data_IF_238997438056
#
_entry.id   IF_238997438056
#
_cell.length_a   1.000
_cell.length_b   1.000
_cell.length_c   1.000
_cell.angle_alpha   90.00
_cell.angle_beta   90.00
_cell.angle_gamma   90.00
#
_symmetry.space_group_name_H-M   'P 1'
#
loop_
_entity.id
_entity.type
_entity.pdbx_description
1 polymer ?
#
# COMPACT_ATOMS: atom_id res chain seq x y z
N UNK A 1 0.37 -6.44 4.30
CA UNK A 1 1.98 -6.91 4.06
C UNK A 1 2.37 -7.00 2.07
N UNK A 2 2.07 -8.17 1.99
CA UNK A 2 2.58 -8.38 0.80
C UNK A 2 1.91 -7.25 -0.33
N UNK A 3 1.06 -7.16 -0.45
CA UNK A 3 0.18 -5.96 -1.42
C UNK A 3 0.79 -4.70 -1.26
N UNK A 4 1.65 -4.14 0.29
CA UNK A 4 2.20 -2.84 0.03
C UNK A 4 3.85 -2.75 -0.06
N UNK A 5 4.30 -3.97 -0.25
CA UNK A 5 5.89 -4.13 -0.59
C UNK A 5 5.46 -4.38 -2.00
N UNK A 6 4.40 -5.22 -2.69
CA UNK A 6 4.30 -4.69 -4.18
C UNK A 6 4.21 -3.20 -4.76
N UNK A 7 3.70 -2.54 -4.63
CA UNK A 7 3.01 -1.05 -3.96
C UNK A 7 5.06 -0.31 -4.17
N UNK A 8 5.24 -0.82 -3.30
CA UNK A 8 6.65 -0.12 -2.43
C UNK A 8 7.82 -0.60 -4.48
N UNK A 9 7.98 -1.49 -5.18
CA UNK A 9 8.25 -2.25 -6.08
C UNK A 9 8.12 -1.40 -7.20
N UNK A 10 6.83 -1.07 -7.46
CA UNK A 10 5.85 -0.96 -8.43
C UNK A 10 6.07 0.97 -8.78
N UNK A 11 6.71 1.51 -7.28
CA UNK A 11 6.87 2.66 -7.01
C UNK A 11 8.31 2.90 -7.67
N UNK A 12 9.37 1.84 -7.33
CA UNK A 12 10.24 2.23 -7.57
C UNK A 12 10.79 2.02 -9.14
N UNK A 13 9.50 0.82 -10.01
CA UNK A 13 9.84 0.86 -10.69
C UNK A 13 9.51 2.21 -11.99
N UNK A 14 8.30 2.80 -11.38
CA UNK A 14 7.17 4.19 -11.30
C UNK A 14 8.33 4.95 -12.07
N UNK A 15 9.76 5.59 -11.28
CA UNK A 15 10.89 6.50 -11.34
C UNK A 15 11.25 6.24 -13.21
N UNK A 16 11.26 5.24 -13.66
CA UNK A 16 11.51 4.76 -15.16
C UNK A 16 10.26 4.80 -16.22
N UNK A 17 9.41 4.24 -16.05
CA UNK A 17 8.05 3.93 -16.68
C UNK A 17 6.97 4.25 -15.73
N UNK A 18 6.43 5.10 -15.88
CA UNK A 18 5.35 5.97 -15.66
C UNK A 18 4.03 5.00 -15.43
N UNK A 19 3.88 4.32 -16.25
CA UNK A 19 2.88 3.18 -16.21
C UNK A 19 2.89 2.55 -15.09
N UNK A 20 3.81 2.23 -14.20
CA UNK A 20 3.98 1.55 -12.94
C UNK A 20 3.47 2.37 -11.89
N UNK A 21 3.91 3.52 -11.48
CA UNK A 21 3.04 4.65 -10.92
C UNK A 21 1.91 4.62 -10.66
N UNK A 22 1.80 4.70 -12.20
CA UNK A 22 -0.32 4.88 -12.33
C UNK A 22 -0.96 3.58 -11.41
N UNK A 23 -0.20 2.08 -12.13
CA UNK A 23 -0.49 0.71 -11.14
C UNK A 23 -0.52 0.68 -9.83
N UNK A 24 0.75 1.33 -8.97
CA UNK A 24 1.25 1.44 -8.11
C UNK A 24 -0.04 2.31 -6.97
N UNK A 25 -0.30 3.98 -7.59
CA UNK A 25 -1.21 4.44 -7.09
C UNK A 25 -2.50 3.94 -6.38
N UNK A 26 -2.98 3.40 -7.82
CA UNK A 26 -4.34 2.72 -7.76
C UNK A 26 -4.55 1.32 -6.65
N UNK A 27 -3.68 0.55 -6.87
CA UNK A 27 -2.84 -0.16 -5.70
C UNK A 27 -3.21 0.23 -4.47
N UNK A 28 -2.34 1.02 -4.25
CA UNK A 28 -2.07 1.73 -2.89
C UNK A 28 -3.67 2.43 -2.23
N UNK A 29 -4.33 3.31 -2.80
CA UNK A 29 -5.73 3.71 -2.68
C UNK A 29 -6.26 2.71 -2.26
N UNK A 30 -6.38 1.59 -3.17
CA UNK A 30 -7.26 0.32 -2.97
C UNK A 30 -7.15 -0.07 -1.51
N UNK A 31 -5.49 -0.48 -1.15
CA UNK A 31 -5.18 -0.87 0.10
C UNK A 31 -5.74 -0.06 1.28
N UNK A 32 -5.80 1.05 0.82
CA UNK A 32 -5.77 2.08 1.63
C UNK A 32 -7.51 2.76 2.31
N UNK A 33 -8.15 1.62 1.22
CA UNK A 33 -9.65 1.82 1.56
C UNK A 33 -10.43 0.82 2.16
N UNK A 34 -9.06 -0.32 2.72
CA UNK A 34 -9.51 -1.72 3.56
C UNK A 34 -9.44 -1.42 5.16
N UNK A 35 -8.85 -0.30 5.54
CA UNK A 35 -8.78 0.21 6.47
C UNK A 35 -10.26 0.37 7.62
N UNK A 36 -10.15 -0.14 8.39
CA UNK A 36 -11.17 0.26 9.22
C UNK A 36 -11.96 1.43 9.76
N UNK A 37 -12.80 2.13 10.24
CA UNK A 37 -13.36 2.81 10.48
C UNK A 37 -12.09 4.28 11.55
N UNK A 38 -11.50 3.56 12.01
CA UNK A 38 -10.20 4.34 12.80
C UNK A 38 -8.69 3.67 12.19
N UNK A 39 -8.78 3.66 11.04
CA UNK A 39 -7.91 3.88 10.03
C UNK A 39 -6.57 2.54 10.55
N UNK A 40 -7.54 1.76 11.10
CA UNK A 40 -6.46 0.27 11.51
C UNK A 40 -6.44 -0.91 10.05
N UNK A 41 -5.15 -1.22 9.94
CA UNK A 41 -5.06 -2.72 9.16
C UNK A 41 -5.06 -3.73 10.06
N UNK A 42 -5.58 -4.73 9.34
CA UNK A 42 -5.09 -6.14 10.02
C UNK A 42 -3.99 -6.85 8.84
N UNK A 43 -3.58 -8.14 9.00
CA UNK A 43 -2.80 -9.17 8.08
C UNK A 43 -2.99 -9.19 7.08
N UNK A 44 -4.37 -9.31 6.51
CA UNK A 44 -5.05 -10.16 5.65
C UNK A 44 -6.20 -9.26 5.30
N UNK A 45 -6.91 -9.35 4.23
CA UNK A 45 -7.99 -8.82 3.75
C UNK A 45 -8.34 -9.90 2.73
N UNK A 46 -9.95 -10.37 3.37
CA UNK A 46 -10.72 -11.47 2.50
C UNK A 46 -11.30 -10.94 0.95
N UNK A 47 -11.52 -12.01 0.07
CA UNK A 47 -12.04 -11.79 -1.00
C UNK A 47 -13.52 -10.69 -0.82
N UNK A 48 -14.19 -10.61 -0.23
CA UNK A 48 -15.60 -9.92 0.79
C UNK A 48 -14.95 -8.59 1.36
N UNK A 49 -13.37 -8.50 1.22
CA UNK A 49 -12.61 -7.32 1.96
C UNK A 49 -13.24 -6.87 3.72
N UNK A 50 -13.46 -8.50 4.17
CA UNK A 50 -13.12 -8.21 5.49
C UNK A 50 -11.90 -8.36 6.11
N UNK A 51 -11.60 -7.61 6.65
CA UNK A 51 -10.42 -7.85 7.97
C UNK A 51 -10.35 -8.85 8.34
N UNK A 52 -9.01 -9.97 8.25
CA UNK A 52 -8.69 -11.21 9.01
C UNK A 52 -7.37 -11.48 9.29
N UNK A 53 -6.91 -11.93 10.40
CA UNK A 53 -5.86 -12.44 11.29
C UNK A 53 -5.67 -11.05 12.26
N UNK A 54 -4.49 -10.97 12.23
CA UNK A 54 -4.22 -9.85 13.74
C UNK A 54 -4.28 -8.39 13.25
N UNK A 55 -5.12 -7.64 14.36
CA UNK A 55 -5.56 -6.67 13.75
C UNK A 55 -5.49 -6.14 15.66
N UNK A 56 -4.88 -4.74 15.39
CA UNK A 56 -3.99 -4.18 14.05
C UNK A 56 -2.84 -4.61 14.20
N UNK A 57 -2.32 -4.94 12.77
CA UNK A 57 -0.81 -5.56 12.40
C UNK A 57 0.23 -4.37 12.33
N UNK A 58 0.97 -4.41 13.10
CA UNK A 58 2.24 -3.82 13.46
C UNK A 58 3.33 -3.88 11.83
N UNK A 59 2.99 -4.46 11.55
CA UNK A 59 4.12 -4.51 10.32
C UNK A 59 3.42 -4.23 8.82
N UNK A 60 2.42 -4.27 8.73
CA UNK A 60 0.88 -3.78 7.53
C UNK A 60 1.06 -2.20 7.88
N UNK A 61 0.88 -1.68 8.77
CA UNK A 61 1.31 -0.53 8.93
C UNK A 61 2.39 0.35 8.58
N UNK A 62 3.57 -0.34 9.49
CA UNK A 62 4.56 0.08 8.64
C UNK A 62 5.20 -0.40 7.28
N UNK A 63 4.61 -1.19 6.15
CA UNK A 63 4.67 -1.47 5.38
C UNK A 63 4.10 0.04 4.58
N UNK A 64 2.56 0.52 5.20
CA UNK A 64 2.03 1.40 4.78
C UNK A 64 2.50 2.64 4.32
N UNK A 65 3.26 2.85 5.65
CA UNK A 65 3.97 4.14 6.18
C UNK A 65 5.11 3.86 4.87
N UNK A 66 5.86 2.88 4.85
CA UNK A 66 6.80 2.54 3.86
C UNK A 66 6.82 3.28 2.45
N UNK A 67 5.62 2.81 1.97
CA UNK A 67 4.80 2.76 0.64
C UNK A 67 4.52 4.01 0.27
N UNK A 68 3.86 4.90 1.02
CA UNK A 68 3.02 6.36 1.35
C UNK A 68 4.22 7.34 1.10
N UNK A 69 5.23 6.97 1.53
CA UNK A 69 6.81 7.92 1.62
C UNK A 69 7.19 7.93 0.05
N UNK A 70 7.63 6.73 -0.52
CA UNK A 70 8.38 5.97 -1.51
C UNK A 70 6.99 6.58 -2.65
N UNK A 71 5.81 6.51 -2.65
CA UNK A 71 5.31 6.97 -3.72
C UNK A 71 5.22 8.52 -3.64
N UNK A 72 5.31 9.34 -2.48
CA UNK A 72 5.29 10.63 -2.98
C UNK A 72 6.56 11.34 -3.15
N UNK A 73 7.78 10.46 -2.81
CA UNK A 73 9.17 10.93 -3.23
C UNK A 73 9.27 10.66 -4.88
N UNK A 74 8.66 9.63 -5.55
CA UNK A 74 8.50 9.53 -6.46
C UNK A 74 7.51 10.52 -7.79
N UNK A 75 6.64 10.62 -6.78
CA UNK A 75 5.56 11.84 -7.97
C UNK A 75 6.54 12.85 -7.71
N UNK A 76 7.37 13.52 -6.63
CA UNK A 76 8.40 14.60 -6.52
C UNK A 76 9.18 14.35 -7.90
N UNK A 77 9.55 13.61 -8.10
CA UNK A 77 11.02 13.44 -9.23
C UNK A 77 12.24 12.97 -7.61
N UNK A 78 12.13 12.99 -6.87
CA UNK A 78 13.14 12.24 -5.68
C UNK A 78 13.49 11.41 -6.44
#
# INVERSE_FOLDING_TARGET
>A
MCTLWLVEALVRAGKYDKKYLDVATNMFETVTNFRNHVGMLSEEISVSGEQLGNTPQAFSHLAYVSAAINLERVKKGE
#
